data_IF_265672822934
#
_entry.id   IF_265672822934
#
_cell.length_a   1.000
_cell.length_b   1.000
_cell.length_c   1.000
_cell.angle_alpha   90.00
_cell.angle_beta   90.00
_cell.angle_gamma   90.00
#
_symmetry.space_group_name_H-M   'P 1'
#
loop_
_entity.id
_entity.type
_entity.pdbx_description
1 polymer ?
#
# COMPACT_ATOMS: atom_id res chain seq x y z
N UNK A 1 73.57 -51.42 -6.12
CA UNK A 1 74.48 -50.66 -5.68
C UNK A 1 74.03 -49.35 -5.84
N UNK A 2 73.29 -48.30 -5.27
CA UNK A 2 73.97 -47.01 -4.19
C UNK A 2 74.49 -46.15 -5.17
N UNK A 3 73.97 -44.66 -5.10
CA UNK A 3 73.10 -44.07 -4.00
C UNK A 3 72.93 -42.55 -4.72
N UNK A 4 72.07 -42.36 -4.32
CA UNK A 4 71.49 -40.65 -3.97
C UNK A 4 72.31 -39.45 -4.70
N UNK A 5 71.84 -38.80 -5.20
CA UNK A 5 72.35 -37.11 -5.76
C UNK A 5 72.09 -36.31 -3.86
N UNK A 6 73.15 -35.70 -3.83
CA UNK A 6 72.66 -34.98 -2.64
C UNK A 6 72.34 -33.18 -2.89
N UNK A 7 71.20 -33.42 -2.32
CA UNK A 7 70.68 -31.53 -2.30
C UNK A 7 71.04 -30.43 -2.01
N UNK A 8 71.17 -29.22 -3.16
CA UNK A 8 71.61 -28.25 -2.83
C UNK A 8 70.23 -27.30 -1.99
N UNK A 9 70.06 -26.85 -0.66
CA UNK A 9 69.31 -26.25 -0.13
C UNK A 9 69.70 -24.28 -0.48
N UNK A 10 68.74 -24.03 -1.11
CA UNK A 10 68.46 -22.40 -1.64
C UNK A 10 67.59 -22.40 -0.22
N UNK A 11 67.99 -21.47 0.11
CA UNK A 11 67.42 -19.89 1.27
C UNK A 11 67.22 -19.15 0.62
N UNK A 12 65.71 -18.90 0.34
CA UNK A 12 65.02 -17.63 0.03
C UNK A 12 64.71 -17.14 1.15
N UNK A 13 65.45 -15.60 1.37
CA UNK A 13 65.09 -15.11 2.19
C UNK A 13 63.60 -14.65 1.74
N UNK A 14 62.37 -14.34 2.72
CA UNK A 14 61.23 -13.65 2.32
C UNK A 14 61.45 -12.70 2.78
N UNK A 15 61.16 -11.72 2.18
CA UNK A 15 60.92 -10.20 2.63
C UNK A 15 59.15 -10.35 2.29
N UNK A 16 58.85 -9.90 3.83
CA UNK A 16 57.40 -9.88 4.03
C UNK A 16 56.95 -8.21 3.69
N UNK A 17 56.74 -7.74 2.63
CA UNK A 17 56.22 -6.44 2.65
C UNK A 17 54.57 -6.62 3.05
N UNK A 18 54.15 -5.99 4.22
CA UNK A 18 53.40 -6.27 5.22
C UNK A 18 52.38 -4.95 4.35
N UNK A 19 51.49 -5.62 2.96
CA UNK A 19 50.38 -4.26 2.80
C UNK A 19 49.46 -4.41 3.77
N UNK A 20 49.46 -3.27 4.45
CA UNK A 20 48.18 -2.40 5.41
C UNK A 20 47.16 -2.76 4.21
N UNK A 21 46.15 -3.58 4.87
CA UNK A 21 44.74 -3.68 3.93
C UNK A 21 43.90 -2.25 3.91
N UNK A 22 43.60 -1.87 2.72
CA UNK A 22 43.02 -0.25 2.68
C UNK A 22 41.63 -0.59 2.67
N UNK A 23 41.11 -1.15 4.34
CA UNK A 23 39.93 -1.52 4.87
C UNK A 23 39.67 -1.36 6.30
N UNK A 24 41.01 -0.73 7.11
CA UNK A 24 40.52 0.18 7.95
C UNK A 24 40.03 1.11 7.67
N UNK A 25 38.65 1.37 7.42
CA UNK A 25 38.28 2.67 8.08
C UNK A 25 38.86 3.63 8.53
N UNK A 26 39.64 4.48 8.74
CA UNK A 26 40.55 5.89 9.50
C UNK A 26 39.22 6.51 9.77
N UNK A 27 38.38 6.15 11.23
CA UNK A 27 37.73 7.12 11.93
C UNK A 27 38.00 8.91 12.13
N UNK A 28 39.18 8.75 11.71
CA UNK A 28 39.59 10.23 11.30
C UNK A 28 38.98 11.29 10.35
N UNK A 29 39.07 10.24 9.13
CA UNK A 29 38.99 10.41 7.89
C UNK A 29 37.15 10.29 7.32
N UNK A 30 35.95 9.90 8.11
CA UNK A 30 34.94 9.29 8.25
C UNK A 30 34.38 11.14 7.31
N UNK A 31 33.88 10.47 6.05
CA UNK A 31 33.14 11.91 5.49
C UNK A 31 34.16 12.52 4.21
N UNK A 32 35.36 12.01 4.57
CA UNK A 32 36.09 13.22 4.04
C UNK A 32 36.19 13.51 2.57
N UNK A 33 35.65 12.53 1.52
CA UNK A 33 35.21 13.02 0.58
C UNK A 33 33.94 14.08 -0.08
N UNK A 34 33.10 14.13 1.16
CA UNK A 34 31.97 15.40 1.53
C UNK A 34 32.89 16.19 2.24
N UNK A 35 33.48 16.36 3.39
CA UNK A 35 33.84 17.18 4.30
C UNK A 35 35.15 17.74 3.90
N UNK A 36 35.88 17.30 2.90
CA UNK A 36 37.30 17.52 2.75
C UNK A 36 38.39 17.66 3.73
N UNK A 37 38.04 16.48 5.40
CA UNK A 37 38.58 16.62 6.39
C UNK A 37 39.29 16.15 6.55
N UNK A 38 40.54 15.77 6.65
CA UNK A 38 41.22 14.22 7.67
C UNK A 38 41.97 14.54 9.03
N UNK A 39 41.58 14.62 9.95
CA UNK A 39 41.55 14.37 11.28
C UNK A 39 42.66 13.11 12.39
N UNK A 40 43.34 14.00 12.87
CA UNK A 40 44.09 13.35 14.21
C UNK A 40 43.52 13.43 14.99
N UNK A 41 43.99 12.64 16.38
CA UNK A 41 44.31 12.40 17.73
C UNK A 41 45.50 13.13 18.16
N UNK A 42 44.96 14.29 19.31
CA UNK A 42 46.44 14.97 20.20
C UNK A 42 45.75 14.76 21.09
N UNK A 43 47.12 15.26 21.94
CA UNK A 43 47.08 15.87 23.26
C UNK A 43 45.54 16.72 23.57
N UNK A 44 44.82 16.44 24.13
CA UNK A 44 43.43 17.09 24.55
C UNK A 44 42.35 17.88 23.60
N UNK A 45 42.71 16.76 22.81
CA UNK A 45 41.37 16.39 21.09
C UNK A 45 41.80 16.22 20.21
N UNK A 46 40.76 16.91 18.87
CA UNK A 46 40.89 16.47 17.55
C UNK A 46 42.24 17.70 17.02
N UNK A 47 42.87 17.53 15.79
CA UNK A 47 43.09 18.08 15.02
C UNK A 47 42.94 18.15 13.56
N UNK A 48 43.23 19.24 12.65
CA UNK A 48 42.95 18.73 11.08
C UNK A 48 44.22 18.86 11.06
N UNK A 49 44.61 17.62 10.45
CA UNK A 49 45.58 16.62 10.10
C UNK A 49 45.74 16.93 7.84
N UNK A 50 44.73 17.03 7.64
CA UNK A 50 44.77 17.43 6.14
C UNK A 50 43.45 18.17 5.60
N UNK A 51 43.54 18.62 4.80
CA UNK A 51 42.33 19.52 3.90
C UNK A 51 42.69 19.05 2.52
N UNK A 52 41.47 18.65 2.02
CA UNK A 52 41.56 18.07 0.44
C UNK A 52 41.47 19.64 -0.23
N UNK A 53 42.18 19.53 -1.48
CA UNK A 53 41.84 21.14 -2.19
C UNK A 53 40.60 21.08 -3.11
N UNK A 54 39.92 21.71 -3.26
CA UNK A 54 38.65 22.29 -4.14
C UNK A 54 37.31 21.56 -3.06
N UNK A 55 37.63 21.78 -1.70
CA UNK A 55 37.12 20.73 -0.91
C UNK A 55 35.82 22.22 -0.37
N UNK A 56 34.59 21.76 0.69
CA UNK A 56 33.77 22.85 1.11
C UNK A 56 34.82 23.36 2.72
N UNK A 57 35.70 22.52 3.18
CA UNK A 57 36.47 22.77 4.10
C UNK A 57 37.62 23.77 3.56
N UNK A 58 38.03 23.69 2.74
CA UNK A 58 39.23 24.59 2.12
C UNK A 58 38.49 26.08 1.92
N UNK A 59 37.40 25.67 0.87
CA UNK A 59 36.52 26.92 0.80
C UNK A 59 36.20 27.95 2.14
N UNK A 60 36.11 27.26 2.91
CA UNK A 60 35.22 27.28 4.43
C UNK A 60 36.85 28.28 5.18
N UNK A 61 37.91 27.97 4.57
CA UNK A 61 39.01 28.36 5.05
C UNK A 61 39.85 27.15 6.28
N UNK A 62 39.48 26.98 6.27
CA UNK A 62 40.19 25.75 7.72
C UNK A 62 41.87 25.25 6.77
N UNK A 63 42.27 25.20 7.73
CA UNK A 63 43.99 24.63 7.54
C UNK A 63 43.91 23.28 8.47
N UNK A 64 44.79 22.37 7.74
CA UNK A 64 46.29 21.82 8.62
C UNK A 64 46.42 22.62 10.27
N UNK A 65 46.41 21.92 10.90
CA UNK A 65 46.14 22.73 12.21
C UNK A 65 45.72 23.19 13.31
N UNK A 66 44.34 22.97 12.55
CA UNK A 66 43.22 23.75 13.33
C UNK A 66 42.99 22.92 14.23
N UNK A 67 42.23 23.47 15.51
CA UNK A 67 42.13 22.21 16.58
C UNK A 67 40.53 22.10 16.22
N UNK A 68 39.64 20.87 16.32
CA UNK A 68 38.12 20.55 16.48
C UNK A 68 38.09 20.91 17.67
N UNK A 69 36.67 21.86 17.52
CA UNK A 69 35.76 22.47 18.97
C UNK A 69 34.49 21.71 19.37
N UNK A 70 34.11 21.43 18.16
CA UNK A 70 32.60 21.43 17.73
C UNK A 70 32.18 20.16 16.40
N UNK A 71 31.64 19.77 16.80
CA UNK A 71 30.59 18.83 15.55
C UNK A 71 29.22 18.76 16.43
N UNK A 72 28.42 19.12 15.50
CA UNK A 72 26.71 19.02 15.35
C UNK A 72 26.64 19.49 17.42
N UNK A 73 26.55 20.36 17.66
CA UNK A 73 27.06 21.10 19.18
C UNK A 73 26.96 20.22 20.32
N UNK A 74 28.21 19.20 19.93
CA UNK A 74 29.24 18.31 20.32
C UNK A 74 30.59 17.97 20.53
N UNK A 75 31.26 18.50 21.67
CA UNK A 75 32.89 18.47 21.87
C UNK A 75 33.25 16.51 21.29
N UNK A 76 33.53 16.95 20.42
CA UNK A 76 34.31 15.28 19.85
C UNK A 76 35.58 15.14 20.74
N UNK A 77 35.77 14.11 21.50
CA UNK A 77 36.65 13.40 22.47
C UNK A 77 37.66 12.74 21.35
N UNK A 78 37.23 11.88 20.08
CA UNK A 78 37.96 10.99 19.64
C UNK A 78 37.48 10.66 18.13
N UNK A 79 38.39 10.46 17.08
CA UNK A 79 37.95 10.18 16.22
C UNK A 79 36.85 9.13 15.84
N UNK A 80 36.24 8.54 16.86
CA UNK A 80 35.06 7.73 16.38
C UNK A 80 33.95 8.26 16.83
N UNK A 81 34.06 9.78 17.81
CA UNK A 81 32.55 10.82 18.31
C UNK A 81 32.37 11.65 16.65
N UNK A 82 33.81 11.80 15.74
CA UNK A 82 33.63 12.53 14.72
C UNK A 82 33.16 11.48 13.59
N UNK A 83 33.44 10.59 13.60
CA UNK A 83 33.13 9.58 12.75
C UNK A 83 31.47 9.17 13.03
N UNK A 84 30.96 8.95 14.03
CA UNK A 84 29.60 9.22 14.40
C UNK A 84 28.43 10.25 14.24
N UNK A 85 29.03 11.30 14.51
CA UNK A 85 28.34 12.62 14.43
C UNK A 85 28.30 13.38 12.48
N UNK A 86 29.26 12.63 11.75
CA UNK A 86 29.61 12.39 10.21
C UNK A 86 28.20 11.76 9.74
N UNK A 87 28.54 10.56 10.32
CA UNK A 87 27.46 9.25 9.81
C UNK A 87 26.13 9.38 10.33
N UNK A 88 25.98 9.93 11.48
CA UNK A 88 24.33 10.33 11.89
C UNK A 88 23.79 11.73 10.79
N UNK A 89 24.89 12.62 10.66
CA UNK A 89 24.21 13.43 9.61
C UNK A 89 24.08 12.71 8.02
N UNK A 90 24.78 11.72 7.89
CA UNK A 90 24.62 11.77 6.38
C UNK A 90 23.35 10.40 6.38
N UNK A 91 23.12 9.65 7.42
CA UNK A 91 21.94 8.53 7.74
C UNK A 91 20.78 9.45 7.92
N UNK A 92 20.74 10.39 8.71
CA UNK A 92 19.43 11.77 8.86
C UNK A 92 19.51 12.43 8.05
N UNK A 93 19.80 12.15 7.02
CA UNK A 93 19.87 13.29 5.72
C UNK A 93 19.69 14.76 6.48
N UNK A 94 20.95 15.00 7.61
CA UNK A 94 20.67 16.35 8.27
C UNK A 94 21.81 17.26 7.77
N UNK A 95 21.93 18.62 8.51
CA UNK A 95 23.39 19.30 7.90
C UNK A 95 24.13 18.68 8.89
N UNK A 96 25.59 19.35 8.63
CA UNK A 96 26.92 18.77 9.47
C UNK A 96 27.48 20.21 10.02
N UNK A 97 27.77 20.87 11.30
CA UNK A 97 28.41 22.13 11.08
C UNK A 97 29.50 21.34 12.06
N UNK A 98 30.58 21.70 11.62
CA UNK A 98 31.68 21.97 11.89
C UNK A 98 32.76 22.72 12.78
N UNK A 99 32.86 23.14 13.62
CA UNK A 99 33.47 24.65 14.39
C UNK A 99 35.17 24.36 15.12
N UNK A 100 36.00 24.85 13.86
CA UNK A 100 37.31 24.53 14.36
C UNK A 100 37.72 26.08 14.95
N UNK A 101 39.06 25.79 15.68
CA UNK A 101 40.10 26.99 16.39
C UNK A 101 41.24 27.06 15.45
N UNK A 102 41.28 28.50 15.20
CA UNK A 102 42.99 28.93 15.09
C UNK A 102 43.50 30.15 15.94
N UNK A 103 44.29 30.06 16.91
CA UNK A 103 44.91 31.18 17.45
C UNK A 103 43.80 31.02 18.62
N UNK A 104 43.10 33.06 18.73
CA UNK A 104 41.86 33.15 19.56
C UNK A 104 40.63 32.73 18.28
N UNK A 105 40.91 32.63 17.26
CA UNK A 105 39.44 32.87 16.58
C UNK A 105 39.00 31.66 16.42
N UNK A 106 37.43 31.38 16.08
CA UNK A 106 36.57 30.08 15.41
C UNK A 106 36.81 30.09 14.02
N UNK A 107 36.38 28.97 13.28
CA UNK A 107 36.15 29.53 11.99
C UNK A 107 35.27 28.33 11.40
N UNK A 108 33.72 28.41 10.82
CA UNK A 108 32.67 27.33 11.02
C UNK A 108 32.92 26.49 9.46
N UNK A 109 32.08 25.39 9.78
CA UNK A 109 32.25 24.62 7.86
C UNK A 109 30.49 24.28 8.70
N UNK A 110 29.84 24.65 7.62
CA UNK A 110 28.77 24.17 7.18
C UNK A 110 27.69 23.69 6.11
N UNK A 111 27.66 22.18 6.33
CA UNK A 111 27.57 21.08 5.02
C UNK A 111 25.72 20.77 5.04
N UNK A 112 25.07 21.47 4.08
CA UNK A 112 23.84 21.43 4.30
C UNK A 112 23.39 19.91 3.79
N UNK A 113 22.21 19.15 4.13
CA UNK A 113 21.68 17.87 4.57
C UNK A 113 21.82 17.56 2.31
N UNK A 114 22.26 18.29 1.23
CA UNK A 114 22.03 17.90 0.04
C UNK A 114 23.45 17.65 -0.21
N UNK A 115 24.68 17.39 0.75
CA UNK A 115 25.74 17.26 0.71
C UNK A 115 26.00 15.67 0.56
N UNK A 116 25.08 15.29 1.41
CA UNK A 116 24.81 13.40 1.34
C UNK A 116 24.50 13.15 0.08
N UNK A 117 23.64 13.69 -0.72
CA UNK A 117 22.85 13.28 -1.88
C UNK A 117 23.50 12.75 -2.94
N UNK A 118 24.94 12.81 -3.19
CA UNK A 118 25.95 12.77 -4.54
C UNK A 118 26.59 11.26 -4.38
N UNK A 119 26.90 10.90 -3.46
CA UNK A 119 27.72 9.80 -3.21
C UNK A 119 26.83 8.40 -3.00
N UNK A 120 26.18 8.10 -4.58
CA UNK A 120 25.96 7.10 -4.84
C UNK A 120 26.56 6.90 -6.65
N UNK A 121 27.89 6.49 -5.89
CA UNK A 121 28.73 6.03 -7.60
C UNK A 121 27.50 5.21 -8.21
N UNK A 122 27.46 5.64 -9.72
CA UNK A 122 26.78 5.09 -10.89
C UNK A 122 27.69 4.39 -11.30
N UNK A 123 27.41 3.00 -10.65
CA UNK A 123 26.56 1.59 -11.21
C UNK A 123 25.26 2.53 -12.27
N UNK A 124 25.16 1.76 -13.48
CA UNK A 124 24.25 2.06 -13.91
C UNK A 124 23.08 1.27 -13.60
N UNK A 125 22.01 1.79 -13.18
CA UNK A 125 20.99 1.23 -12.78
C UNK A 125 20.70 -0.67 -13.55
N UNK A 126 20.64 -1.43 -12.93
CA UNK A 126 20.20 -2.49 -13.55
C UNK A 126 18.89 -1.94 -14.53
N UNK A 127 18.80 -2.29 -15.32
CA UNK A 127 17.42 -1.16 -16.28
C UNK A 127 16.32 -1.40 -14.89
N UNK A 128 15.58 -0.76 -15.08
CA UNK A 128 14.27 -0.88 -13.87
C UNK A 128 13.80 -2.15 -14.76
N UNK A 129 13.33 -3.72 -13.84
CA UNK A 129 12.13 -4.09 -14.64
C UNK A 129 11.37 -3.18 -15.14
N UNK A 130 11.03 -3.00 -16.18
CA UNK A 130 10.04 -1.74 -16.60
C UNK A 130 8.74 -2.70 -15.90
N UNK A 131 8.22 -1.76 -14.69
CA UNK A 131 7.08 -2.42 -14.42
C UNK A 131 6.36 -2.85 -15.97
N UNK A 132 5.33 -3.76 -16.23
CA UNK A 132 4.98 -4.12 -16.97
C UNK A 132 4.00 -3.08 -17.58
N UNK A 133 4.28 -2.37 -18.88
CA UNK A 133 3.54 -1.25 -19.26
C UNK A 133 2.30 -1.95 -19.16
N UNK A 134 1.08 -0.97 -19.18
CA UNK A 134 -0.21 -1.26 -19.30
C UNK A 134 -0.87 -2.44 -20.48
N UNK A 135 0.07 -1.61 -21.44
CA UNK A 135 -0.12 -2.52 -22.35
C UNK A 135 0.16 -3.80 -22.60
N UNK A 136 1.35 -3.84 -21.94
CA UNK A 136 1.96 -5.48 -21.47
C UNK A 136 1.11 -6.24 -20.34
N UNK A 137 0.27 -5.09 -19.62
CA UNK A 137 -0.29 -5.99 -18.61
C UNK A 137 -1.35 -6.64 -19.48
N UNK A 138 -2.26 -5.86 -20.07
CA UNK A 138 -3.35 -5.99 -21.17
C UNK A 138 -2.52 -7.39 -22.17
N UNK A 139 -1.40 -7.69 -22.29
CA UNK A 139 -1.21 -8.26 -23.45
C UNK A 139 -1.57 -9.66 -23.31
N UNK A 140 -0.88 -9.97 -22.13
CA UNK A 140 -1.02 -11.27 -21.77
C UNK A 140 -2.47 -11.47 -20.60
N UNK A 141 -3.12 -12.50 -21.42
CA UNK A 141 -4.28 -12.93 -21.18
C UNK A 141 -3.81 -13.12 -19.18
N UNK A 142 -4.63 -12.80 -18.28
CA UNK A 142 -4.57 -13.30 -17.16
C UNK A 142 -4.78 -15.17 -17.25
N UNK A 143 -3.94 -15.70 -16.63
CA UNK A 143 -4.73 -17.03 -16.69
C UNK A 143 -5.84 -17.25 -16.08
N UNK A 144 -7.09 -17.90 -16.81
CA UNK A 144 -8.08 -17.50 -16.50
C UNK A 144 -8.39 -18.60 -15.10
N UNK A 145 -8.99 -17.71 -13.80
CA UNK A 145 -9.20 -18.29 -12.62
C UNK A 145 -9.85 -19.36 -12.97
N UNK A 146 -9.44 -20.76 -12.05
CA UNK A 146 -10.02 -22.06 -11.79
C UNK A 146 -11.28 -21.82 -12.10
N UNK A 147 -12.34 -20.91 -11.38
CA UNK A 147 -13.91 -20.51 -11.15
C UNK A 147 -14.52 -20.24 -12.66
N UNK A 148 -13.56 -20.08 -13.84
CA UNK A 148 -13.74 -20.29 -15.05
C UNK A 148 -14.14 -21.14 -16.18
N UNK A 149 -14.44 -22.11 -14.85
CA UNK A 149 -14.85 -24.02 -15.71
C UNK A 149 -16.34 -23.67 -15.10
N UNK A 150 -16.84 -22.84 -14.32
CA UNK A 150 -18.43 -22.62 -14.34
C UNK A 150 -19.18 -22.64 -15.52
N UNK A 151 -20.25 -23.41 -15.39
CA UNK A 151 -21.39 -23.62 -16.11
C UNK A 151 -22.29 -22.40 -16.43
N UNK A 152 -23.25 -22.63 -17.40
CA UNK A 152 -24.54 -21.35 -16.88
C UNK A 152 -25.19 -21.99 -15.93
N UNK A 153 -25.28 -23.43 -15.52
CA UNK A 153 -26.20 -24.27 -14.92
C UNK A 153 -25.79 -23.94 -14.07
N UNK A 154 -24.38 -24.19 -13.32
CA UNK A 154 -23.58 -23.55 -11.94
C UNK A 154 -24.02 -22.56 -11.77
N UNK A 155 -24.25 -21.18 -12.50
CA UNK A 155 -24.80 -20.01 -12.20
C UNK A 155 -25.87 -19.94 -11.62
N UNK A 156 -26.84 -20.67 -12.47
CA UNK A 156 -28.49 -20.63 -12.17
C UNK A 156 -28.61 -21.13 -10.99
N UNK A 157 -28.25 -22.20 -11.07
CA UNK A 157 -27.73 -22.99 -9.37
C UNK A 157 -27.55 -21.92 -8.01
N UNK A 158 -26.46 -21.70 -8.52
CA UNK A 158 -25.54 -20.61 -7.61
C UNK A 158 -26.31 -19.33 -7.51
N UNK A 159 -27.01 -19.03 -8.06
CA UNK A 159 -27.63 -17.82 -8.13
C UNK A 159 -29.56 -17.82 -7.28
N UNK A 160 -29.92 -19.23 -7.54
CA UNK A 160 -30.91 -19.53 -6.85
C UNK A 160 -30.98 -19.47 -5.58
N UNK A 161 -29.55 -20.71 -5.13
CA UNK A 161 -29.16 -20.74 -3.56
C UNK A 161 -28.66 -19.13 -2.92
N UNK A 162 -28.92 -18.15 -3.67
CA UNK A 162 -28.61 -16.66 -2.82
C UNK A 162 -30.34 -16.57 -2.35
N UNK A 163 -31.41 -16.59 -2.63
CA UNK A 163 -32.45 -16.42 -2.55
C UNK A 163 -32.68 -17.10 -0.87
N UNK A 164 -32.86 -16.42 0.03
CA UNK A 164 -32.75 -17.22 1.18
C UNK A 164 -34.38 -18.13 0.81
N UNK A 165 -34.23 -19.60 1.66
CA UNK A 165 -35.50 -20.15 1.91
C UNK A 165 -35.73 -19.87 2.91
N UNK A 166 -35.96 -21.06 4.23
CA UNK A 166 -36.29 -21.36 5.11
C UNK A 166 -34.89 -20.30 6.65
N UNK A 167 -33.87 -20.40 5.85
CA UNK A 167 -32.91 -19.92 6.59
C UNK A 167 -32.29 -18.40 6.02
N UNK A 168 -32.24 -17.94 7.14
CA UNK A 168 -31.40 -16.34 6.79
C UNK A 168 -30.64 -16.37 6.27
N UNK A 169 -30.66 -15.50 5.57
CA UNK A 169 -28.95 -15.17 4.76
C UNK A 169 -28.36 -15.14 5.99
N UNK A 170 -26.76 -15.64 5.62
CA UNK A 170 -25.86 -15.68 6.63
C UNK A 170 -25.33 -14.20 7.18
N UNK A 171 -24.25 -13.62 7.17
CA UNK A 171 -23.76 -12.64 7.57
C UNK A 171 -23.79 -11.48 5.99
N UNK A 172 -23.97 -10.10 6.01
CA UNK A 172 -24.31 -9.50 4.78
C UNK A 172 -22.30 -9.57 4.27
N UNK A 173 -21.42 -9.72 4.81
CA UNK A 173 -20.19 -10.44 3.91
C UNK A 173 -20.33 -11.41 3.28
N UNK A 174 -21.07 -12.37 3.56
CA UNK A 174 -21.03 -13.63 2.78
C UNK A 174 -21.75 -13.70 1.75
N UNK A 175 -22.55 -12.75 2.01
CA UNK A 175 -23.33 -12.70 0.82
C UNK A 175 -22.41 -11.70 -0.08
N UNK A 176 -22.25 -10.91 0.06
CA UNK A 176 -21.27 -9.81 -1.26
C UNK A 176 -20.29 -10.59 -1.80
N UNK A 177 -19.64 -11.61 -0.91
CA UNK A 177 -18.61 -12.79 -1.17
C UNK A 177 -19.14 -13.62 -2.52
N UNK A 178 -20.30 -14.03 -2.40
CA UNK A 178 -20.85 -15.03 -3.38
C UNK A 178 -21.84 -14.10 -4.37
N UNK A 179 -22.26 -12.92 -4.03
CA UNK A 179 -22.10 -12.05 -5.53
C UNK A 179 -21.07 -11.73 -6.24
N UNK A 180 -20.12 -11.10 -5.68
CA UNK A 180 -19.06 -11.09 -6.51
C UNK A 180 -18.12 -11.83 -7.08
N UNK A 181 -18.23 -13.57 -6.22
CA UNK A 181 -17.84 -14.34 -7.00
C UNK A 181 -18.80 -14.86 -8.32
N UNK A 182 -20.19 -14.50 -8.18
CA UNK A 182 -21.10 -14.66 -9.50
C UNK A 182 -21.18 -14.08 -10.63
N UNK A 183 -20.71 -12.72 -10.36
CA UNK A 183 -19.91 -11.51 -11.56
C UNK A 183 -19.09 -12.00 -11.93
N UNK A 184 -18.20 -12.47 -11.14
CA UNK A 184 -16.67 -12.91 -12.22
C UNK A 184 -17.13 -13.93 -13.20
N UNK A 185 -17.79 -14.96 -12.24
CA UNK A 185 -18.26 -16.39 -13.48
C UNK A 185 -18.67 -15.92 -14.75
N UNK A 186 -20.01 -15.10 -14.20
CA UNK A 186 -20.54 -14.76 -15.75
C UNK A 186 -19.91 -13.98 -16.77
N UNK A 187 -18.71 -12.95 -16.24
CA UNK A 187 -18.03 -12.24 -17.07
C UNK A 187 -16.75 -13.21 -17.67
N UNK A 188 -16.46 -13.94 -16.76
CA UNK A 188 -16.04 -15.03 -17.38
C UNK A 188 -16.40 -15.82 -18.67
N UNK A 189 -17.65 -16.28 -18.22
CA UNK A 189 -18.23 -17.23 -19.25
C UNK A 189 -19.30 -16.21 -20.49
N UNK A 190 -18.97 -14.81 -20.48
CA UNK A 190 -19.05 -14.22 -21.37
C UNK A 190 -17.93 -14.03 -22.26
N UNK A 191 -16.63 -13.87 -21.77
CA UNK A 191 -15.32 -13.62 -22.06
C UNK A 191 -15.00 -14.72 -23.17
N UNK A 192 -15.16 -16.10 -22.72
CA UNK A 192 -15.24 -17.39 -23.55
C UNK A 192 -16.28 -17.93 -24.63
N UNK A 193 -17.25 -16.76 -24.83
CA UNK A 193 -18.16 -16.90 -25.50
C UNK A 193 -19.18 -18.27 -25.52
N UNK A 194 -18.76 -18.99 -24.10
CA UNK A 194 -19.68 -20.61 -24.03
C UNK A 194 -21.23 -20.35 -24.01
N UNK A 195 -21.89 -18.83 -23.76
CA UNK A 195 -23.29 -19.42 -23.65
C UNK A 195 -23.60 -18.18 -24.63
N UNK A 196 -25.12 -18.12 -25.02
CA UNK A 196 -25.65 -16.98 -25.94
C UNK A 196 -25.79 -15.56 -25.15
N UNK A 197 -25.05 -14.56 -25.87
CA UNK A 197 -25.30 -13.36 -25.59
C UNK A 197 -26.41 -12.85 -24.84
N UNK A 198 -27.37 -13.35 -25.44
CA UNK A 198 -28.53 -13.33 -24.68
C UNK A 198 -29.04 -14.15 -23.20
N UNK A 199 -28.57 -14.91 -23.59
CA UNK A 199 -28.42 -15.35 -21.52
C UNK A 199 -28.01 -14.84 -21.00
N UNK A 200 -26.30 -13.52 -21.30
CA UNK A 200 -25.57 -13.19 -20.63
C UNK A 200 -26.17 -12.14 -19.72
N UNK A 201 -26.70 -11.89 -20.96
CA UNK A 201 -27.62 -10.21 -20.51
C UNK A 201 -28.76 -10.42 -19.70
N UNK A 202 -29.18 -11.76 -20.11
CA UNK A 202 -30.75 -11.92 -18.77
C UNK A 202 -30.06 -12.17 -17.90
N UNK A 203 -29.17 -13.17 -17.39
CA UNK A 203 -28.30 -13.12 -16.35
C UNK A 203 -27.21 -11.74 -15.83
N UNK A 204 -27.31 -10.90 -16.02
CA UNK A 204 -26.75 -9.51 -15.29
C UNK A 204 -28.06 -8.66 -15.01
N UNK A 205 -29.21 -9.02 -16.10
CA UNK A 205 -30.67 -8.55 -15.33
C UNK A 205 -30.78 -8.87 -13.98
N UNK A 206 -30.91 -10.47 -13.76
CA UNK A 206 -31.13 -10.96 -12.93
C UNK A 206 -30.23 -10.70 -11.60
N UNK A 207 -29.19 -10.59 -11.62
CA UNK A 207 -27.99 -9.94 -10.72
C UNK A 207 -28.19 -8.90 -10.51
N UNK A 208 -28.72 -7.57 -11.12
CA UNK A 208 -29.09 -6.04 -10.69
C UNK A 208 -29.98 -6.26 -9.22
N UNK A 209 -31.16 -7.52 -9.35
CA UNK A 209 -32.02 -8.00 -8.32
C UNK A 209 -31.57 -8.03 -7.02
N UNK A 210 -30.42 -8.80 -6.96
CA UNK A 210 -29.24 -9.05 -5.82
C UNK A 210 -28.74 -8.12 -5.77
N UNK A 211 -27.73 -7.64 -6.60
CA UNK A 211 -26.74 -6.00 -5.66
C UNK A 211 -28.03 -5.21 -5.35
N UNK A 212 -29.35 -4.48 -5.64
CA UNK A 212 -30.14 -4.07 -5.39
C UNK A 212 -30.90 -4.60 -3.67
N UNK A 213 -30.48 -6.21 -3.74
CA UNK A 213 -31.09 -6.48 -2.43
C UNK A 213 -29.84 -6.60 -1.26
N UNK A 214 -28.54 -6.56 -1.51
CA UNK A 214 -27.29 -6.46 -1.07
C UNK A 214 -27.69 -4.64 -0.43
N UNK A 215 -27.88 -3.71 -1.43
CA UNK A 215 -28.11 -2.68 -1.08
C UNK A 215 -29.22 -2.32 0.36
N UNK A 216 -30.47 -3.11 0.13
CA UNK A 216 -31.37 -2.89 0.81
C UNK A 216 -30.92 -3.61 2.18
N UNK A 217 -29.79 -4.51 2.15
CA UNK A 217 -29.66 -5.46 3.60
C UNK A 217 -28.39 -4.39 4.09
N UNK A 218 -27.65 -3.59 3.87
CA UNK A 218 -26.46 -2.83 3.71
C UNK A 218 -27.07 -1.58 4.75
N UNK A 219 -28.76 -0.98 4.43
CA UNK A 219 -29.54 -0.09 4.79
C UNK A 219 -29.77 -0.83 6.24
N UNK A 220 -30.41 -1.74 6.60
CA UNK A 220 -30.72 -2.64 7.55
C UNK A 220 -29.88 -2.84 8.36
N UNK A 221 -29.05 -2.82 8.22
CA UNK A 221 -27.34 -3.28 9.11
C UNK A 221 -27.23 -1.94 9.83
N UNK A 222 -27.23 -0.84 8.79
CA UNK A 222 -26.72 0.81 9.05
C UNK A 222 -27.64 1.00 10.42
N UNK A 223 -29.08 0.90 10.16
CA UNK A 223 -30.69 1.09 11.09
C UNK A 223 -30.08 0.86 12.65
N UNK A 224 -29.67 -0.74 12.35
CA UNK A 224 -29.56 -1.24 13.83
C UNK A 224 -27.99 -0.97 14.66
N UNK A 225 -27.17 -0.41 14.08
CA UNK A 225 -26.08 -0.09 14.41
C UNK A 225 -26.32 1.04 15.12
N UNK A 226 -27.02 2.44 14.35
CA UNK A 226 -27.22 3.39 14.94
C UNK A 226 -28.37 3.46 15.99
N UNK A 227 -29.40 2.00 15.92
CA UNK A 227 -30.20 2.22 17.04
C UNK A 227 -29.11 1.55 18.43
N UNK A 228 -28.44 0.90 18.51
CA UNK A 228 -27.60 -0.10 18.97
C UNK A 228 -26.16 1.71 20.10
N UNK A 229 -26.37 2.48 19.46
CA UNK A 229 -25.56 3.45 19.80
C UNK A 229 -26.17 4.28 20.83
N UNK A 230 -25.20 4.31 22.29
CA UNK A 230 -26.64 4.88 23.56
C UNK A 230 -26.57 6.42 22.84
N UNK A 231 -27.81 7.00 23.12
CA UNK A 231 -28.31 8.35 22.94
C UNK A 231 -27.88 9.22 23.75
N UNK A 232 -26.48 9.69 23.47
CA UNK A 232 -26.08 10.91 23.84
C UNK A 232 -25.13 11.63 23.36
N UNK A 233 -26.33 12.05 22.50
CA UNK A 233 -25.41 13.01 21.78
C UNK A 233 -27.01 13.96 21.69
N UNK A 234 -26.99 15.28 21.82
CA UNK A 234 -28.52 16.32 21.43
C UNK A 234 -28.75 15.65 19.71
N UNK A 235 -29.29 15.02 19.54
CA UNK A 235 -30.21 15.12 18.21
C UNK A 235 -30.68 16.04 18.02
N UNK A 236 -30.59 17.43 17.37
CA UNK A 236 -31.29 18.13 16.90
C UNK A 236 -32.62 17.76 16.36
N UNK A 237 -33.85 17.47 17.39
CA UNK A 237 -34.74 17.15 16.75
C UNK A 237 -35.32 17.73 15.41
N UNK A 238 -35.52 17.25 14.68
CA UNK A 238 -35.66 17.71 13.19
C UNK A 238 -34.64 16.91 11.84
N UNK A 239 -33.44 16.16 12.60
CA UNK A 239 -33.01 15.36 11.24
C UNK A 239 -33.17 13.85 11.46
N UNK A 240 -34.17 13.41 10.83
CA UNK A 240 -34.96 12.28 10.00
C UNK A 240 -33.85 12.99 9.47
N UNK A 241 -33.06 11.73 9.29
CA UNK A 241 -31.94 11.50 8.36
C UNK A 241 -32.38 11.87 7.06
N UNK A 242 -32.87 13.03 5.80
CA UNK A 242 -33.48 12.52 4.80
C UNK A 242 -32.36 11.72 3.97
N UNK A 243 -33.68 11.19 3.12
CA UNK A 243 -33.27 10.21 2.08
C UNK A 243 -32.28 10.93 1.28
N UNK A 244 -30.94 10.44 1.60
CA UNK A 244 -30.22 11.91 0.66
C UNK A 244 -30.59 11.23 -0.77
N UNK A 245 -30.13 12.17 -1.29
CA UNK A 245 -30.65 12.16 -2.99
C UNK A 245 -29.18 11.15 -3.77
N UNK A 246 -28.58 11.35 -2.89
CA UNK A 246 -27.36 10.44 -3.53
C UNK A 246 -26.73 9.18 -2.49
N UNK A 247 -27.85 8.36 -1.78
CA UNK A 247 -27.67 7.74 -1.44
C UNK A 247 -28.22 6.24 -2.22
N UNK A 248 -27.53 5.21 -2.14
CA UNK A 248 -27.34 4.12 -2.88
C UNK A 248 -28.51 3.67 -2.58
N UNK A 249 -29.43 3.59 -1.36
CA UNK A 249 -31.06 3.19 -1.56
C UNK A 249 -31.61 4.19 -2.64
N UNK A 250 -31.64 5.65 -2.47
CA UNK A 250 -32.22 6.18 -3.13
C UNK A 250 -32.04 6.00 -5.17
N UNK A 251 -30.67 5.87 -5.57
CA UNK A 251 -30.68 4.91 -6.44
C UNK A 251 -31.16 4.03 -6.34
N UNK A 252 -31.33 3.17 -5.90
CA UNK A 252 -31.69 1.65 -6.20
C UNK A 252 -33.40 1.39 -6.36
N UNK A 253 -33.88 2.41 -5.79
CA UNK A 253 -35.70 2.95 -5.59
C UNK A 253 -36.18 3.42 -6.94
N UNK A 254 -34.60 4.38 -7.86
CA UNK A 254 -35.29 4.69 -9.04
C UNK A 254 -34.93 3.77 -9.85
N UNK A 255 -34.19 2.63 -9.58
CA UNK A 255 -33.44 2.09 -10.52
C UNK A 255 -34.98 0.61 -10.37
N UNK A 256 -35.53 0.79 -9.28
CA UNK A 256 -36.28 -0.32 -9.26
C UNK A 256 -38.11 0.13 -8.53
N UNK A 257 -38.47 0.67 -9.27
CA UNK A 257 -40.06 1.93 -8.93
C UNK A 257 -40.77 0.65 -8.35
N UNK A 258 -40.73 -0.01 -8.40
CA UNK A 258 -41.77 -0.67 -7.17
C UNK A 258 -41.25 -0.49 -5.41
N UNK A 259 -39.93 -0.44 -5.30
CA UNK A 259 -39.56 -0.34 -4.01
C UNK A 259 -40.50 0.83 -3.38
N UNK A 260 -40.86 1.96 -4.38
CA UNK A 260 -41.05 3.02 -3.87
C UNK A 260 -42.90 2.23 -2.79
N UNK A 261 -42.84 1.27 -2.70
CA UNK A 261 -44.40 0.88 -1.88
C UNK A 261 -43.51 0.51 -0.90
N UNK A 262 -42.12 -0.08 -0.22
CA UNK A 262 -41.48 0.14 0.35
C UNK A 262 -41.20 1.15 1.92
N UNK A 263 -40.97 2.21 0.78
CA UNK A 263 -40.83 3.99 1.56
C UNK A 263 -42.07 4.29 2.56
N UNK A 264 -42.38 4.52 3.79
CA UNK A 264 -43.40 4.96 4.82
C UNK A 264 -43.69 5.99 4.08
N UNK A 265 -45.47 6.19 3.82
CA UNK A 265 -45.84 7.03 3.39
C UNK A 265 -46.73 7.95 4.88
N UNK A 266 -47.11 6.94 5.21
CA UNK A 266 -47.49 6.95 6.58
C UNK A 266 -47.01 7.16 8.30
N UNK A 267 -46.71 7.78 8.90
CA UNK A 267 -46.07 7.51 9.94
C UNK A 267 -47.08 6.62 11.00
N UNK A 268 -46.49 5.67 11.28
CA UNK A 268 -47.73 4.65 12.42
C UNK A 268 -47.56 5.65 13.93
N UNK A 269 -48.87 5.91 14.74
CA UNK A 269 -48.69 6.54 15.91
C UNK A 269 -48.27 5.12 16.36
N UNK A 270 -46.71 4.80 17.27
CA UNK A 270 -46.81 4.01 17.97
C UNK A 270 -45.34 4.46 18.68
N UNK A 271 -45.33 3.87 19.89
CA UNK A 271 -44.05 4.26 21.18
C UNK A 271 -43.01 4.72 20.81
N UNK A 272 -42.07 4.99 19.49
CA UNK A 272 -41.42 5.14 18.64
C UNK A 272 -41.86 5.70 17.36
N UNK A 273 -41.63 7.31 17.33
CA UNK A 273 -42.61 7.62 16.07
C UNK A 273 -41.37 7.42 14.80
N UNK A 274 -42.48 6.48 14.16
CA UNK A 274 -41.85 6.36 12.07
C UNK A 274 -41.75 7.92 11.82
N UNK A 275 -41.07 8.17 11.23
CA UNK A 275 -40.93 9.66 10.43
C UNK A 275 -41.69 8.92 9.16
N UNK A 276 -42.63 10.11 8.41
CA UNK A 276 -43.04 10.22 7.09
C UNK A 276 -41.48 10.34 6.09
N UNK A 277 -41.20 9.22 5.25
CA UNK A 277 -39.77 8.68 4.20
C UNK A 277 -39.01 7.96 4.91
N UNK A 278 -39.06 7.06 5.90
CA UNK A 278 -38.60 5.79 6.01
C UNK A 278 -38.43 4.54 4.95
N UNK A 279 -37.68 4.32 4.77
CA UNK A 279 -37.31 3.15 3.31
C UNK A 279 -37.53 2.02 4.44
N UNK A 280 -38.27 0.84 4.13
CA UNK A 280 -38.55 -0.35 4.73
C UNK A 280 -37.17 -1.69 3.94
N UNK A 281 -35.98 -1.74 4.86
CA UNK A 281 -34.90 -2.38 3.69
C UNK A 281 -35.08 -3.59 3.66
N UNK A 282 -35.65 -4.24 5.08
CA UNK A 282 -36.33 -5.90 5.50
C UNK A 282 -36.76 -6.13 4.15
N UNK A 283 -38.21 -5.23 4.20
CA UNK A 283 -39.03 -5.62 2.82
C UNK A 283 -38.60 -5.31 1.60
N UNK A 284 -37.86 -4.56 1.47
CA UNK A 284 -37.25 -4.73 -0.26
C UNK A 284 -36.81 -5.42 -0.45
N UNK A 285 -35.58 -5.85 0.07
CA UNK A 285 -35.22 -6.93 0.20
C UNK A 285 -35.65 -8.29 -0.31
N UNK A 286 -36.70 -8.60 0.40
CA UNK A 286 -37.61 -9.73 -0.12
C UNK A 286 -38.43 -9.73 -1.28
N UNK A 287 -39.05 -8.56 -1.24
CA UNK A 287 -39.17 -7.97 -2.80
C UNK A 287 -38.12 -8.12 -4.00
N UNK A 288 -36.97 -7.48 -3.47
CA UNK A 288 -36.14 -7.91 -4.99
C UNK A 288 -35.39 -9.30 -5.24
N UNK A 289 -35.60 -9.86 -3.72
CA UNK A 289 -35.18 -11.58 -4.16
C UNK A 289 -36.42 -12.23 -4.53
N UNK A 290 -37.55 -12.06 -4.43
CA UNK A 290 -38.67 -12.74 -4.78
C UNK A 290 -38.91 -12.42 -6.38
N UNK A 291 -38.58 -10.96 -6.70
CA UNK A 291 -38.76 -10.91 -8.37
C UNK A 291 -37.80 -11.24 -8.98
N UNK A 292 -36.25 -11.13 -8.62
CA UNK A 292 -34.97 -11.89 -8.74
C UNK A 292 -35.23 -12.97 -9.53
N UNK A 293 -35.61 -13.70 -8.27
CA UNK A 293 -36.31 -14.85 -8.44
C UNK A 293 -36.99 -15.52 -9.81
N UNK A 294 -38.29 -15.03 -9.83
CA UNK A 294 -38.67 -14.92 -10.94
C UNK A 294 -38.46 -14.58 -12.24
N UNK A 295 -37.74 -13.60 -12.37
CA UNK A 295 -37.03 -13.36 -13.37
C UNK A 295 -35.81 -14.29 -13.98
N UNK A 296 -35.00 -14.99 -13.26
CA UNK A 296 -33.67 -16.03 -13.08
C UNK A 296 -35.11 -17.38 -13.78
N UNK A 297 -36.44 -18.01 -13.18
CA UNK A 297 -37.07 -18.85 -13.33
C UNK A 297 -37.47 -18.56 -14.63
N UNK A 298 -38.08 -17.53 -15.23
CA UNK A 298 -38.39 -16.82 -16.91
C UNK A 298 -37.36 -16.79 -17.63
N UNK A 299 -36.53 -16.43 -17.22
CA UNK A 299 -34.75 -16.55 -18.22
C UNK A 299 -34.33 -18.30 -18.22
N UNK A 300 -34.72 -19.17 -17.18
CA UNK A 300 -34.42 -20.52 -17.54
C UNK A 300 -35.57 -20.96 -18.52
N UNK A 301 -36.62 -21.13 -18.60
CA UNK A 301 -38.00 -21.30 -19.21
C UNK A 301 -37.23 -20.93 -20.60
N UNK A 302 -37.37 -20.02 -21.10
CA UNK A 302 -36.67 -19.20 -22.58
C UNK A 302 -35.49 -20.17 -22.84
N UNK A 303 -34.62 -20.13 -21.88
CA UNK A 303 -33.06 -21.16 -21.99
C UNK A 303 -33.59 -22.59 -22.66
N UNK A 304 -34.48 -23.51 -22.07
CA UNK A 304 -35.20 -24.52 -22.11
C UNK A 304 -36.02 -24.81 -23.46
N UNK A 305 -36.73 -23.45 -23.64
CA UNK A 305 -37.20 -23.24 -24.98
C UNK A 305 -36.56 -23.27 -26.45
N UNK A 306 -35.33 -22.28 -26.13
CA UNK A 306 -34.51 -22.03 -27.44
C UNK A 306 -34.00 -23.69 -27.66
N UNK A 307 -33.52 -24.26 -26.97
CA UNK A 307 -32.96 -25.51 -27.10
C UNK A 307 -33.58 -26.57 -27.99
N UNK A 308 -35.04 -26.55 -28.21
CA UNK A 308 -35.66 -27.48 -28.69
C UNK A 308 -36.29 -27.34 -29.88
#
# INVERSE_FOLDING_TARGET
MANTRPMRVAVALAAVLAAVPAWAANPCEEGREQTGLALAAREGGLEIAAVDPDSAAAESGIRTGDALVQVNAMLPRSCADYARAVRDARDGRKALLVLVRRGEGTVPLALAATTWQRAVATAPPPPPLEAPSVRALTATPAPVPVEARASLDDLVRDLRALIPGDRPPGQLADYSHRLLRLHRQLEALAARHTAPPAAVDGLRTVLRYFDAAEVAWAADESVREHERRPRHLPSSEGQAAPFFADSDAAATIEEFPFLRATVSRDPRPGLVGESSGLWRPVQARGLLWSRGGEELERLTEWLGGAGR
#
